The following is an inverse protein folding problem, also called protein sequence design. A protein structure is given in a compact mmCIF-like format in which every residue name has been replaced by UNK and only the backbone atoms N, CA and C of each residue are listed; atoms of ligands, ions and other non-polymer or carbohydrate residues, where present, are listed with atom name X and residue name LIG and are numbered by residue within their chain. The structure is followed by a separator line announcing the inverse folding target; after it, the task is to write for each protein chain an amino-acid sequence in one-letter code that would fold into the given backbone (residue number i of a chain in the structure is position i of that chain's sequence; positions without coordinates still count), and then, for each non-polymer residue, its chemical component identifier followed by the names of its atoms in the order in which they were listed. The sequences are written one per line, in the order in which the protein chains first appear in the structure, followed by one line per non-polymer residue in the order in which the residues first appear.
data_IF_270523991863
#
_entry.id   IF_270523991863
#
_cell.length_a   1.000
_cell.length_b   1.000
_cell.length_c   1.000
_cell.angle_alpha   90.00
_cell.angle_beta   90.00
_cell.angle_gamma   90.00
#
_symmetry.space_group_name_H-M   'P 1'
#
loop_
_entity.id
_entity.type
_entity.pdbx_description
1 polymer ?
#
# COMPACT_ATOMS: atom_id res chain seq x y z
N UNK A 1 2.07 0.97 -14.04
CA UNK A 1 1.51 0.94 -12.69
C UNK A 1 1.89 1.50 -11.40
N UNK A 2 1.78 2.36 -10.58
CA UNK A 2 2.51 3.28 -9.40
C UNK A 2 1.58 3.13 -8.42
N UNK A 3 2.57 2.23 -7.43
CA UNK A 3 2.14 1.55 -6.45
C UNK A 3 2.17 2.30 -4.80
N UNK A 4 1.09 2.53 -4.07
CA UNK A 4 1.60 2.84 -2.84
C UNK A 4 1.23 1.48 -2.01
N UNK A 5 1.83 0.76 -1.26
CA UNK A 5 2.57 -0.04 -0.35
C UNK A 5 1.96 0.37 1.23
N UNK A 6 0.62 -0.46 2.24
CA UNK A 6 0.40 -0.35 3.53
C UNK A 6 0.74 -1.29 3.58
N UNK A 7 1.76 -1.55 5.00
CA UNK A 7 1.77 -2.39 5.71
C UNK A 7 3.30 -2.65 5.40
N UNK A 8 4.40 -2.71 5.98
CA UNK A 8 5.80 -3.38 5.45
C UNK A 8 6.55 -4.33 6.26
N UNK A 9 5.32 -5.07 6.98
CA UNK A 9 6.06 -6.47 7.48
C UNK A 9 6.04 -7.10 6.73
N UNK A 10 6.54 -8.76 6.97
CA UNK A 10 7.16 -9.79 6.74
C UNK A 10 6.18 -9.96 5.36
N UNK A 11 4.66 -9.74 4.73
CA UNK A 11 4.20 -9.61 3.41
C UNK A 11 4.57 -8.47 2.93
N UNK A 12 4.52 -7.61 3.28
CA UNK A 12 4.89 -6.07 2.79
C UNK A 12 6.30 -5.83 1.88
N UNK A 13 7.19 -6.59 2.42
CA UNK A 13 8.67 -6.82 2.31
C UNK A 13 8.45 -7.72 0.80
N UNK A 14 7.51 -8.79 1.10
CA UNK A 14 7.83 -9.53 -0.53
C UNK A 14 7.34 -8.48 -1.71
N UNK A 15 5.87 -8.31 -1.31
CA UNK A 15 5.05 -6.93 -2.21
C UNK A 15 6.19 -6.03 -3.18
N UNK A 16 6.74 -5.53 -1.79
CA UNK A 16 7.82 -4.17 -2.31
C UNK A 16 8.48 -4.97 -3.13
N UNK A 17 9.19 -6.25 -3.17
CA UNK A 17 10.27 -6.81 -4.17
C UNK A 17 9.72 -7.14 -4.90
N UNK A 18 8.17 -7.62 -5.57
CA UNK A 18 7.44 -7.93 -6.80
C UNK A 18 7.24 -6.60 -7.21
N UNK A 19 6.86 -5.52 -6.46
CA UNK A 19 5.81 -4.65 -7.65
C UNK A 19 7.56 -3.53 -8.08
N UNK A 20 8.72 -3.70 -7.15
CA UNK A 20 9.71 -3.28 -7.82
C UNK A 20 9.68 -1.38 -8.01
N UNK A 21 10.28 -1.08 -9.36
CA UNK A 21 10.05 0.07 -9.75
C UNK A 21 8.44 0.65 -9.82
N UNK A 22 7.70 -0.13 -9.36
CA UNK A 22 6.28 0.41 -10.21
C UNK A 22 5.98 0.90 -8.39
N UNK A 23 6.70 0.72 -7.45
CA UNK A 23 6.24 1.26 -5.98
C UNK A 23 6.91 2.85 -5.93
N UNK A 24 6.04 3.50 -5.28
CA UNK A 24 5.99 5.24 -5.31
C UNK A 24 6.09 5.52 -3.94
N UNK A 25 5.22 4.17 -2.78
CA UNK A 25 4.89 5.08 -1.96
C UNK A 25 4.87 4.14 -0.70
N UNK A 26 5.18 4.23 0.44
CA UNK A 26 5.03 2.65 1.41
C UNK A 26 4.58 3.65 2.95
N UNK A 27 3.74 2.96 3.29
CA UNK A 27 3.28 3.46 4.38
C UNK A 27 2.60 2.40 5.51
N UNK A 28 3.48 2.58 6.76
CA UNK A 28 3.73 1.46 7.81
C UNK A 28 3.24 2.64 9.09
N UNK A 29 2.77 1.72 10.58
CA UNK A 29 2.67 2.93 11.90
C UNK A 29 4.07 2.72 12.52
N UNK A 30 4.71 1.32 11.57
CA UNK A 30 6.18 0.99 12.73
C UNK A 30 6.89 1.75 12.15
N UNK A 31 7.65 3.27 12.89
CA UNK A 31 8.78 3.69 12.48
C UNK A 31 10.01 2.90 12.09
N UNK A 32 10.13 1.54 12.76
CA UNK A 32 11.72 0.94 12.61
C UNK A 32 11.04 -0.03 10.98
N UNK A 33 9.99 -0.29 10.55
CA UNK A 33 9.68 -1.09 9.58
C UNK A 33 9.63 0.26 8.54
N UNK A 34 9.42 1.35 8.65
CA UNK A 34 9.63 2.71 7.52
C UNK A 34 11.16 2.63 7.24
N UNK A 35 12.01 2.82 8.24
CA UNK A 35 13.33 3.35 8.14
C UNK A 35 13.97 2.00 7.13
N UNK A 36 13.47 1.04 7.68
CA UNK A 36 14.69 -0.51 6.84
C UNK A 36 14.04 -0.55 5.55
N UNK A 37 12.53 -0.27 5.05
CA UNK A 37 12.10 0.13 3.96
C UNK A 37 12.98 1.40 3.19
N UNK A 38 13.41 2.14 4.12
CA UNK A 38 14.32 3.69 3.70
C UNK A 38 15.67 3.29 3.26
N UNK A 39 16.18 1.90 3.68
CA UNK A 39 17.63 1.50 2.83
C UNK A 39 17.27 1.25 1.68
N UNK A 40 16.48 0.72 1.34
CA UNK A 40 16.14 -0.06 0.11
C UNK A 40 15.52 0.47 -1.08
N UNK A 41 14.35 1.61 -0.99
CA UNK A 41 13.48 2.02 -1.41
C UNK A 41 13.51 3.53 -1.71
N UNK A 42 13.83 4.30 -2.88
CA UNK A 42 13.46 5.73 -2.79
C UNK A 42 12.08 6.12 -3.01
N UNK A 43 11.31 5.98 -2.28
CA UNK A 43 9.94 6.15 -2.15
C UNK A 43 9.75 7.39 -1.66
N UNK A 44 8.18 7.58 -1.31
CA UNK A 44 7.09 8.49 -0.60
C UNK A 44 6.90 7.45 0.80
N UNK A 45 6.72 8.08 1.84
CA UNK A 45 6.69 7.56 3.56
C UNK A 45 6.23 8.11 4.22
N UNK A 46 4.67 7.08 4.28
CA UNK A 46 4.01 7.79 5.35
C UNK A 46 3.97 6.48 6.57
N UNK A 47 3.26 7.44 8.10
CA UNK A 47 3.35 6.96 9.00
C UNK A 47 1.95 6.39 9.31
N UNK A 48 0.81 6.56 8.09
CA UNK A 48 -0.56 6.53 8.48
C UNK A 48 -1.24 6.14 7.13
N UNK A 49 -2.37 5.58 7.04
CA UNK A 49 -2.77 5.33 5.73
C UNK A 49 -3.51 6.56 5.34
N UNK A 50 -3.55 7.44 6.17
CA UNK A 50 -4.59 8.52 6.06
C UNK A 50 -3.99 9.70 5.53
N UNK A 51 -2.17 10.08 6.22
CA UNK A 51 -1.43 10.49 5.64
C UNK A 51 -1.49 10.46 3.95
N UNK A 52 -1.14 8.77 3.82
CA UNK A 52 -1.70 8.66 2.47
C UNK A 52 -2.52 9.20 1.62
N UNK A 53 -3.84 8.89 2.13
CA UNK A 53 -4.82 9.38 1.37
C UNK A 53 -4.99 10.41 1.30
N UNK A 54 -4.62 11.41 2.34
CA UNK A 54 -4.71 12.96 1.88
C UNK A 54 -3.33 13.53 1.17
N UNK A 55 -2.71 12.45 0.89
CA UNK A 55 -1.37 13.14 -0.33
C UNK A 55 -1.56 13.55 -1.48
N UNK A 56 -0.51 14.22 -2.04
CA UNK A 56 -0.65 15.01 -3.15
C UNK A 56 0.18 13.60 -4.38
N UNK A 57 0.22 12.47 -3.82
CA UNK A 57 1.14 11.69 -4.45
C UNK A 57 0.42 10.80 -5.85
N UNK A 58 0.80 11.16 -6.82
CA UNK A 58 -0.01 10.62 -8.15
C UNK A 58 0.34 8.72 -7.72
N UNK A 59 -0.83 8.13 -7.36
CA UNK A 59 -0.54 6.60 -7.64
C UNK A 59 -1.52 5.88 -8.44
N UNK A 60 -2.15 4.96 -8.70
CA UNK A 60 -3.16 4.24 -9.08
C UNK A 60 -3.56 2.44 -8.17
N UNK A 61 -2.62 2.36 -7.75
CA UNK A 61 -2.89 0.79 -6.90
C UNK A 61 -2.58 1.06 -6.07
N UNK A 62 -3.30 0.41 -4.64
CA UNK A 62 -2.59 0.35 -3.49
C UNK A 62 -2.88 -1.06 -2.86
N UNK A 63 -1.58 -1.79 -2.55
CA UNK A 63 -1.39 -2.92 -1.99
C UNK A 63 -1.25 -2.76 -0.84
N UNK A 64 -2.62 -3.62 0.03
CA UNK A 64 -2.79 -3.66 1.47
C UNK A 64 -2.00 -4.93 2.05
N UNK A 65 -1.19 -5.45 2.94
CA UNK A 65 -0.62 -6.05 3.74
C UNK A 65 0.11 -5.98 5.14
N UNK A 66 -1.30 -5.51 5.35
CA UNK A 66 -1.65 -5.54 6.69
C UNK A 66 -2.46 -6.91 7.92
N UNK A 67 -3.29 -6.71 8.77
CA UNK A 67 -3.89 -7.89 9.50
C UNK A 67 -4.87 -7.61 9.01
N UNK A 68 -5.85 -9.23 8.07
CA UNK A 68 -6.60 -9.24 7.54
C UNK A 68 -8.28 -8.53 8.52
N UNK A 69 -8.00 -8.17 9.33
CA UNK A 69 -9.29 -7.42 10.16
C UNK A 69 -9.30 -6.16 9.71
N UNK A 70 -8.07 -5.22 9.27
CA UNK A 70 -8.46 -3.90 8.65
C UNK A 70 -8.37 -4.00 7.01
N UNK A 71 -8.19 -4.93 6.40
CA UNK A 71 -8.70 -5.40 4.80
C UNK A 71 -9.63 -4.09 4.11
N UNK A 72 -10.72 -4.68 4.91
CA UNK A 72 -12.05 -3.92 4.10
C UNK A 72 -12.28 -2.77 4.13
N UNK A 73 -11.76 -1.91 5.13
CA UNK A 73 -12.09 -0.84 5.52
C UNK A 73 -10.73 0.02 4.95
N UNK A 74 -9.60 -0.58 5.20
CA UNK A 74 -8.84 0.33 4.02
C UNK A 74 -9.13 0.13 2.39
N UNK A 75 -9.35 -0.44 1.92
CA UNK A 75 -10.11 -1.05 0.64
C UNK A 75 -11.17 -0.53 0.23
N UNK A 76 -12.22 -0.15 1.16
CA UNK A 76 -13.38 0.32 0.23
C UNK A 76 -12.85 1.93 0.71
N UNK A 77 -11.90 2.40 1.56
CA UNK A 77 -11.63 4.19 1.32
C UNK A 77 -11.11 4.19 0.45
N UNK A 78 -10.02 3.63 -0.33
CA UNK A 78 -8.95 3.49 -1.31
C UNK A 78 -9.96 3.18 -3.06
N UNK A 79 -11.11 2.48 -2.52
CA UNK A 79 -11.96 2.08 -3.45
C UNK A 79 -12.94 3.29 -4.20
N UNK A 80 -12.92 3.98 -3.28
CA UNK A 80 -14.10 5.25 -3.15
C UNK A 80 -13.13 5.81 -3.89
N UNK A 81 -11.97 6.31 -3.62
CA UNK A 81 -11.23 7.36 -4.52
C UNK A 81 -10.56 7.12 -5.82
N UNK A 82 -11.26 5.99 -6.71
CA UNK A 82 -10.81 5.46 -8.21
C UNK A 82 -9.35 4.79 -7.93
N UNK A 83 -8.70 4.29 -6.66
CA UNK A 83 -7.87 3.26 -6.94
C UNK A 83 -7.58 2.06 -6.67
N UNK A 84 -7.16 1.11 -7.75
CA UNK A 84 -7.39 -0.53 -7.43
C UNK A 84 -6.55 -0.59 -6.18
N UNK A 85 -7.22 -2.14 -5.49
CA UNK A 85 -6.57 -2.59 -5.09
C UNK A 85 -5.96 -4.01 -4.94
N UNK A 86 -5.01 -3.96 -4.62
CA UNK A 86 -4.36 -5.45 -4.47
C UNK A 86 -4.01 -6.05 -2.79
N UNK A 87 -5.21 -7.29 -2.45
CA UNK A 87 -4.82 -7.94 -1.44
C UNK A 87 -4.33 -8.64 -0.82
N UNK A 88 -3.42 -9.00 0.03
CA UNK A 88 -2.68 -9.98 0.75
C UNK A 88 -3.38 -10.74 1.13
N UNK A 89 -3.49 -12.14 0.69
CA UNK A 89 -3.95 -13.41 1.41
C UNK A 89 -5.68 -13.23 1.59
N UNK A 90 -6.33 -13.72 0.58
CA UNK A 90 -6.04 -14.25 -0.83
C UNK A 90 -5.51 -13.41 -1.48
N UNK A 91 -4.20 -13.40 -1.97
CA UNK A 91 -3.44 -12.20 -3.40
C UNK A 91 -5.32 -12.56 -4.74
N UNK A 92 -5.42 -10.96 -4.93
CA UNK A 92 -6.85 -10.56 -5.29
C UNK A 92 -6.10 -9.00 -5.70
N UNK A 93 -7.17 -8.66 -7.33
CA UNK A 93 -6.77 -7.55 -7.28
C UNK A 93 -8.30 -7.00 -7.83
N UNK A 94 -9.34 -6.20 -6.97
CA UNK A 94 -10.39 -5.00 -6.79
C UNK A 94 -9.96 -3.81 -7.42
N UNK A 95 -10.92 -3.56 -8.17
CA UNK A 95 -11.27 -2.28 -9.26
C UNK A 95 -12.65 -1.60 -8.83
N UNK A 96 -12.99 -0.63 -9.26
CA UNK A 96 -14.15 0.11 -8.99
C UNK A 96 -15.00 -0.61 -9.83
N UNK A 97 -14.30 -1.24 -11.36
CA UNK A 97 -15.37 -1.63 -12.40
C UNK A 97 -15.55 -3.31 -12.17
N UNK A 98 -15.04 -4.04 -10.76
CA UNK A 98 -15.55 -5.02 -10.49
C UNK A 98 -16.37 -5.22 -9.20
N UNK A 99 -16.86 -3.94 -8.22
CA UNK A 99 -17.44 -4.11 -7.21
C UNK A 99 -19.08 -4.18 -7.81
#
# INVERSE_FOLDING_TARGET
MRVCLIGYGYWGKNLARVFGKDLVGICDYNQDNLDKAKQLYDVQYFSSWEELYQSNLEYDTVAIATKADTHFELANKFLQSNKNIWLEKPACIRTKDIE
#
